data_IF_251293302986
#
_entry.id   IF_251293302986
#
_cell.length_a   1.000
_cell.length_b   1.000
_cell.length_c   1.000
_cell.angle_alpha   90.00
_cell.angle_beta   90.00
_cell.angle_gamma   90.00
#
_symmetry.space_group_name_H-M   'P 1'
#
loop_
_entity.id
_entity.type
_entity.pdbx_description
1 polymer ?
#
# COMPACT_ATOMS: atom_id res chain seq x y z
N UNK A 1 -1.05 5.67 -6.01
CA UNK A 1 0.02 5.95 -5.67
C UNK A 1 0.07 7.58 -5.20
N UNK A 2 0.81 7.13 -3.74
CA UNK A 2 1.53 8.32 -3.29
C UNK A 2 2.12 8.90 -2.40
N UNK A 3 3.29 9.98 -3.50
CA UNK A 3 4.75 10.31 -3.46
C UNK A 3 5.36 11.38 -2.71
N UNK A 4 6.24 11.25 -1.78
CA UNK A 4 6.65 12.23 -1.48
C UNK A 4 7.25 13.73 -1.77
N UNK A 5 7.35 14.62 -1.21
CA UNK A 5 7.39 15.98 -1.98
C UNK A 5 8.86 16.21 -2.50
N UNK A 6 9.01 16.75 -3.10
CA UNK A 6 10.57 16.54 -4.62
C UNK A 6 11.02 14.91 -4.45
N UNK A 7 10.19 13.85 -4.43
CA UNK A 7 11.02 12.31 -4.37
C UNK A 7 11.83 12.51 -2.96
N UNK A 8 11.79 13.77 -2.26
CA UNK A 8 12.09 12.93 -0.61
C UNK A 8 11.71 11.60 -0.03
N UNK A 9 12.51 11.09 0.81
CA UNK A 9 11.45 9.89 1.74
C UNK A 9 10.84 10.32 2.71
N UNK A 10 9.69 9.58 2.65
CA UNK A 10 8.36 9.86 3.44
C UNK A 10 8.15 8.64 4.90
N UNK A 11 9.13 7.65 4.74
CA UNK A 11 10.22 6.18 5.90
C UNK A 11 11.20 6.69 5.95
N UNK A 12 11.27 7.30 6.98
CA UNK A 12 12.97 7.18 8.13
C UNK A 12 13.21 6.09 9.12
N UNK A 13 12.19 5.53 9.52
CA UNK A 13 12.86 4.73 10.26
C UNK A 13 11.69 3.03 10.36
N UNK A 14 11.69 2.08 11.10
CA UNK A 14 10.99 0.79 11.02
C UNK A 14 9.60 1.60 11.47
N UNK A 15 9.63 2.06 12.40
CA UNK A 15 8.53 2.14 13.66
C UNK A 15 7.36 2.92 12.20
N UNK A 16 8.13 3.90 11.44
CA UNK A 16 7.36 4.37 10.55
C UNK A 16 6.18 3.67 9.47
N UNK A 17 6.82 2.46 9.03
CA UNK A 17 6.26 1.61 8.04
C UNK A 17 5.02 0.99 9.33
N UNK A 18 5.01 0.51 10.28
CA UNK A 18 4.36 0.07 11.23
C UNK A 18 3.51 1.08 11.98
N UNK A 19 3.44 2.28 11.72
CA UNK A 19 2.54 3.20 11.99
C UNK A 19 1.64 3.26 10.77
N UNK A 20 2.24 3.34 9.41
CA UNK A 20 1.35 3.41 8.57
C UNK A 20 0.66 2.29 7.56
N UNK A 21 1.22 1.07 8.19
CA UNK A 21 0.00 -0.14 7.86
C UNK A 21 -0.94 -0.21 9.44
N UNK A 22 -0.67 0.62 10.58
CA UNK A 22 -1.40 0.29 11.65
C UNK A 22 -2.83 0.61 11.21
N UNK A 23 -2.71 2.07 10.41
CA UNK A 23 -3.45 3.15 10.12
C UNK A 23 -4.52 2.92 8.75
N UNK A 24 -3.28 2.28 8.12
CA UNK A 24 -3.90 1.52 6.60
C UNK A 24 -5.00 0.84 6.87
N UNK A 25 -4.42 -0.15 8.27
CA UNK A 25 -5.34 -1.25 8.20
C UNK A 25 -7.20 -0.75 8.85
N UNK A 26 -7.08 0.18 9.90
CA UNK A 26 -8.29 0.70 10.98
C UNK A 26 -8.86 1.64 10.07
N UNK A 27 -8.06 2.42 8.84
CA UNK A 27 -8.82 3.58 7.78
C UNK A 27 -9.87 2.33 6.50
N UNK A 28 -8.95 1.70 6.56
CA UNK A 28 -9.96 0.72 5.53
C UNK A 28 -11.05 -0.04 6.15
N UNK A 29 -11.13 -0.36 7.87
CA UNK A 29 -11.94 -1.22 8.03
C UNK A 29 -13.34 0.14 8.53
N UNK A 30 -12.68 1.18 8.76
CA UNK A 30 -13.36 2.51 9.16
C UNK A 30 -14.60 3.22 7.98
N UNK A 31 -13.72 2.83 6.54
CA UNK A 31 -14.54 3.43 5.38
C UNK A 31 -15.24 2.16 4.44
N UNK A 32 -15.04 0.95 4.68
CA UNK A 32 -15.18 -0.17 3.93
C UNK A 32 -14.50 -0.29 2.84
N UNK A 33 -13.10 -0.34 2.76
CA UNK A 33 -12.07 -0.38 1.82
C UNK A 33 -11.68 -1.78 2.10
N UNK A 34 -11.29 -2.92 1.05
CA UNK A 34 -10.58 -3.96 0.92
C UNK A 34 -9.30 -3.99 0.54
N UNK A 35 -7.97 -4.16 0.88
CA UNK A 35 -6.35 -3.91 0.48
C UNK A 35 -6.29 -5.48 0.36
N UNK A 36 -5.89 -5.07 -1.55
CA UNK A 36 -5.72 -6.40 -2.01
C UNK A 36 -4.08 -6.42 -1.88
N UNK A 37 -3.52 -5.31 -2.45
CA UNK A 37 -2.06 -5.53 -2.00
C UNK A 37 -1.73 -3.71 -2.01
N UNK A 38 -0.22 -4.01 -0.94
CA UNK A 38 0.46 -2.77 -0.98
C UNK A 38 2.15 -3.26 -1.13
N UNK A 39 3.14 -2.01 -1.62
CA UNK A 39 4.70 -1.81 -1.16
C UNK A 39 4.37 -0.55 -0.12
N UNK A 40 5.23 0.02 0.59
CA UNK A 40 5.94 0.98 1.08
C UNK A 40 7.35 0.76 0.56
N UNK A 41 7.39 1.70 -0.24
CA UNK A 41 8.88 2.30 -0.74
C UNK A 41 9.14 3.42 -0.02
N UNK A 42 10.44 3.43 0.23
CA UNK A 42 10.88 4.79 1.17
C UNK A 42 10.59 6.05 0.78
N UNK A 43 10.46 6.40 -0.62
CA UNK A 43 9.82 7.52 -0.70
C UNK A 43 8.84 7.94 -1.75
N UNK A 44 7.48 6.22 -1.62
CA UNK A 44 6.16 6.44 -2.24
C UNK A 44 5.79 5.47 -1.86
N UNK A 45 4.09 5.02 -1.72
CA UNK A 45 3.43 4.12 -1.75
C UNK A 45 1.89 3.64 -2.77
N UNK A 46 2.20 2.12 -3.10
CA UNK A 46 1.44 2.11 -3.73
C UNK A 46 0.44 0.86 -3.46
N UNK A 47 -0.79 1.30 -3.55
CA UNK A 47 -1.68 0.42 -2.96
C UNK A 47 -2.68 -0.31 -3.94
N UNK A 48 -3.49 -1.75 -3.90
CA UNK A 48 -4.33 -1.77 -4.62
C UNK A 48 -5.43 -2.08 -3.59
N UNK A 49 -6.83 -1.91 -4.29
CA UNK A 49 -7.40 -1.34 -2.79
C UNK A 49 -9.21 -1.52 -3.71
N UNK A 50 -10.27 -1.91 -3.44
CA UNK A 50 -11.92 -2.06 -3.55
C UNK A 50 -12.70 -1.24 -2.24
N UNK A 51 -13.22 0.00 -2.61
CA UNK A 51 -14.19 0.53 -1.75
C UNK A 51 -15.37 0.04 -2.21
N UNK A 52 -16.41 -0.34 -1.10
CA UNK A 52 -18.15 -0.56 -1.46
C UNK A 52 -18.74 1.07 -1.39
N UNK A 53 -18.08 1.36 -1.33
CA UNK A 53 -18.37 3.24 -1.66
C UNK A 53 -17.86 3.91 -2.30
N UNK A 54 -18.91 5.00 -3.38
CA UNK A 54 -17.95 5.52 -4.11
C UNK A 54 -16.70 6.70 -3.68
N UNK A 55 -16.57 7.19 -2.47
CA UNK A 55 -16.15 8.14 -1.95
C UNK A 55 -14.67 7.00 -0.55
N UNK A 56 -15.19 6.22 -0.74
CA UNK A 56 -14.44 5.21 0.28
C UNK A 56 -13.11 5.58 0.07
N UNK A 57 -12.24 5.42 -1.07
CA UNK A 57 -10.64 5.43 -1.48
C UNK A 57 -10.45 6.86 -1.40
N UNK A 58 -11.04 8.10 -1.23
CA UNK A 58 -11.04 9.27 -1.36
C UNK A 58 -10.39 9.66 0.44
N UNK A 59 -11.57 8.91 1.02
CA UNK A 59 -11.34 8.66 2.49
C UNK A 59 -10.66 7.85 3.37
N UNK A 60 -10.63 7.02 2.88
CA UNK A 60 -8.99 5.89 3.30
C UNK A 60 -8.02 6.96 3.55
N UNK A 61 -7.78 7.65 1.83
CA UNK A 61 -6.09 8.18 1.80
C UNK A 61 -6.29 9.79 2.72
N UNK A 62 -7.33 10.29 2.62
CA UNK A 62 -7.74 10.95 3.59
C UNK A 62 -6.94 11.21 5.08
N UNK A 63 -7.57 9.67 5.51
CA UNK A 63 -7.51 9.69 6.73
C UNK A 63 -6.09 9.16 7.03
N UNK A 64 -5.31 8.04 6.33
CA UNK A 64 -3.95 7.86 6.60
C UNK A 64 -3.23 8.70 6.42
N UNK A 65 -3.46 9.36 5.49
CA UNK A 65 -2.44 10.81 4.89
C UNK A 65 -2.21 11.81 6.11
N UNK A 66 -3.46 12.08 6.74
CA UNK A 66 -3.97 13.97 7.53
C UNK A 66 -2.75 12.68 8.85
N UNK A 67 -3.03 11.44 9.53
CA UNK A 67 -2.86 10.88 10.35
C UNK A 67 -0.46 10.42 10.52
N UNK A 68 -0.42 10.36 8.99
CA UNK A 68 0.76 9.95 9.01
C UNK A 68 1.77 11.09 9.07
N UNK A 69 1.23 12.39 7.84
CA UNK A 69 1.76 13.26 8.30
C UNK A 69 2.27 13.75 9.42
N UNK A 70 0.93 14.01 10.36
CA UNK A 70 0.92 14.70 11.60
C UNK A 70 2.15 13.77 13.04
N UNK A 71 1.96 12.60 12.75
CA UNK A 71 3.35 11.10 13.24
C UNK A 71 4.24 12.06 13.07
N UNK A 72 5.01 11.86 11.15
CA UNK A 72 5.89 11.88 11.23
C UNK A 72 6.85 13.62 11.44
N UNK A 73 5.74 14.71 11.17
CA UNK A 73 5.53 16.11 11.69
C UNK A 73 6.50 16.13 13.41
N UNK A 74 5.57 15.21 14.26
CA UNK A 74 5.61 15.30 15.49
C UNK A 74 7.15 14.14 15.58
N UNK A 75 7.11 13.37 15.13
CA UNK A 75 8.81 12.60 15.37
C UNK A 75 9.59 12.97 15.02
N UNK A 76 9.67 13.90 14.12
CA UNK A 76 11.59 14.42 13.35
C UNK A 76 11.09 15.77 13.65
N UNK A 77 10.22 16.68 14.03
CA UNK A 77 10.30 18.21 14.30
C UNK A 77 10.08 18.91 13.15
N UNK A 78 9.21 18.08 12.13
CA UNK A 78 9.13 19.15 10.89
C UNK A 78 7.99 19.73 10.65
N UNK A 79 7.38 20.45 9.78
CA UNK A 79 6.22 21.40 9.91
C UNK A 79 6.04 21.00 8.14
N UNK A 80 4.89 21.09 8.04
CA UNK A 80 4.43 21.07 6.42
C UNK A 80 3.68 19.91 5.85
N UNK A 81 4.15 19.77 4.04
CA UNK A 81 3.29 18.49 3.96
C UNK A 81 4.42 17.62 3.62
N UNK A 82 4.20 16.56 3.74
CA UNK A 82 5.21 15.18 3.33
C UNK A 82 4.90 14.94 1.87
N UNK A 83 3.55 15.16 1.71
CA UNK A 83 3.14 14.40 0.52
C UNK A 83 2.92 15.63 -0.85
N UNK A 84 3.44 15.11 -2.32
CA UNK A 84 3.51 15.47 -3.29
C UNK A 84 1.88 15.68 -3.66
N UNK A 85 1.29 16.65 -3.46
CA UNK A 85 0.09 17.00 -3.62
C UNK A 85 -0.90 15.29 -3.04
N UNK A 86 -1.80 16.15 -4.35
CA UNK A 86 -3.22 14.77 -4.09
C UNK A 86 -2.16 13.16 -4.51
N UNK A 87 -3.13 12.03 -3.95
CA UNK A 87 -2.78 10.63 -4.20
C UNK A 87 -3.35 11.13 -5.61
N UNK A 88 -2.32 9.90 -6.67
CA UNK A 88 -3.06 9.52 -7.69
C UNK A 88 -3.55 7.99 -7.52
N UNK A 89 -4.56 8.19 -8.45
CA UNK A 89 -5.36 6.83 -8.94
C UNK A 89 -5.61 6.36 -10.32
N UNK A 90 -5.90 5.35 -10.29
CA UNK A 90 -6.24 4.59 -11.55
C UNK A 90 -7.39 3.58 -11.62
N UNK A 91 -8.65 3.46 -12.30
CA UNK A 91 -9.50 2.58 -12.37
C UNK A 91 -8.68 1.41 -13.04
N UNK A 92 -8.73 -0.25 -12.20
CA UNK A 92 -8.95 -0.68 -12.90
C UNK A 92 -9.75 -1.56 -13.35
N UNK A 93 -10.29 -1.24 -14.37
CA UNK A 93 -11.80 -1.98 -14.85
C UNK A 93 -11.48 -3.36 -15.53
N UNK A 94 -10.69 -4.09 -15.85
CA UNK A 94 -10.44 -5.37 -16.56
C UNK A 94 -9.40 -6.35 -15.30
N UNK A 95 -10.48 -7.13 -15.03
CA UNK A 95 -9.69 -8.52 -14.01
C UNK A 95 -9.02 -8.73 -14.49
N UNK A 96 -8.45 -8.97 -15.75
CA UNK A 96 -7.49 -9.65 -15.81
C UNK A 96 -6.32 -8.88 -15.71
N UNK A 97 -6.33 -7.62 -15.73
CA UNK A 97 -4.97 -6.69 -14.95
C UNK A 97 -5.00 -6.37 -14.03
N UNK A 98 -5.97 -6.72 -12.82
CA UNK A 98 -6.05 -6.82 -11.37
C UNK A 98 -4.55 -6.78 -10.52
N UNK A 99 -4.43 -8.38 -11.22
CA UNK A 99 -3.44 -9.63 -10.94
C UNK A 99 -1.95 -8.96 -11.52
N UNK A 100 -2.10 -8.35 -12.73
CA UNK A 100 -0.51 -7.91 -13.46
C UNK A 100 -0.43 -6.48 -12.52
N UNK A 101 -1.33 -5.88 -12.08
CA UNK A 101 -1.59 -4.47 -11.27
C UNK A 101 -0.58 -4.93 -9.62
N UNK A 102 -1.09 -5.60 -9.39
CA UNK A 102 -0.54 -6.40 -8.35
C UNK A 102 0.42 -6.79 -8.08
N UNK A 103 1.28 -7.88 -9.10
CA UNK A 103 2.23 -8.31 -9.03
C UNK A 103 3.47 -7.06 -9.60
N UNK A 104 3.18 -6.25 -10.20
CA UNK A 104 3.87 -4.55 -10.49
C UNK A 104 4.18 -4.16 -9.18
N UNK A 105 3.50 -3.74 -8.46
CA UNK A 105 3.69 -2.96 -7.08
C UNK A 105 4.71 -3.80 -6.23
N UNK A 106 4.34 -5.22 -6.15
CA UNK A 106 5.26 -6.09 -5.65
C UNK A 106 6.37 -6.03 -5.85
N UNK A 107 6.76 -6.26 -7.09
CA UNK A 107 8.00 -6.57 -7.77
C UNK A 107 8.96 -5.07 -7.77
N UNK A 108 7.83 -3.92 -7.24
CA UNK A 108 8.26 -2.46 -7.73
C UNK A 108 10.16 -2.29 -6.22
N UNK A 109 9.97 -2.92 -5.37
CA UNK A 109 11.51 -3.15 -4.40
C UNK A 109 12.40 -3.84 -5.43
N UNK A 110 12.01 -4.59 -6.80
CA UNK A 110 13.25 -5.82 -7.23
C UNK A 110 13.80 -4.59 -8.27
N UNK A 111 12.50 -4.13 -9.01
CA UNK A 111 12.71 -2.96 -9.83
C UNK A 111 13.75 -1.45 -9.78
N UNK A 112 13.62 -1.77 -8.62
CA UNK A 112 13.96 -0.17 -7.93
C UNK A 112 15.85 -0.57 -7.33
N UNK A 113 15.97 -2.04 -7.53
CA UNK A 113 17.55 -2.44 -6.79
C UNK A 113 17.46 -2.32 -5.75
N UNK A 114 16.50 -2.05 -4.73
CA UNK A 114 16.48 -2.46 -3.84
C UNK A 114 16.94 -3.80 -2.77
N UNK A 115 15.98 -4.82 -3.67
CA UNK A 115 16.55 -6.27 -2.89
C UNK A 115 16.41 -7.23 -4.67
N UNK A 116 16.91 -8.22 -4.49
CA UNK A 116 16.81 -9.21 -5.54
C UNK A 116 16.27 -10.05 -5.54
N UNK A 117 15.25 -10.36 -4.32
CA UNK A 117 13.98 -10.97 -4.76
C UNK A 117 13.20 -10.35 -3.75
N UNK A 118 11.65 -10.61 -4.47
CA UNK A 118 10.57 -9.54 -3.91
C UNK A 118 10.14 -9.98 -2.16
N UNK A 119 10.37 -11.41 -1.97
CA UNK A 119 10.43 -12.16 -0.49
C UNK A 119 11.34 -11.20 0.53
N UNK A 120 12.17 -10.46 0.06
CA UNK A 120 13.47 -10.07 0.78
C UNK A 120 12.80 -8.73 1.10
N UNK A 121 11.99 -8.04 0.45
CA UNK A 121 11.15 -6.24 0.93
C UNK A 121 10.19 -7.15 1.89
N UNK A 122 9.94 -6.24 3.24
CA UNK A 122 9.26 -6.45 4.40
C UNK A 122 7.87 -5.64 4.07
N UNK A 123 8.37 -4.59 3.68
CA UNK A 123 7.07 -3.91 3.48
C UNK A 123 5.88 -3.53 2.38
N UNK A 124 5.88 -5.03 2.19
CA UNK A 124 4.96 -5.60 0.72
C UNK A 124 4.21 -6.64 1.44
N UNK A 125 2.98 -6.14 0.56
CA UNK A 125 2.27 -7.58 0.41
C UNK A 125 2.62 -9.15 -0.71
N UNK A 126 3.72 -8.83 -0.95
CA UNK A 126 4.61 -9.95 -1.55
C UNK A 126 4.65 -10.97 -0.57
N UNK A 127 4.75 -11.26 0.33
CA UNK A 127 4.85 -12.55 1.58
C UNK A 127 3.47 -13.09 1.75
N UNK A 128 2.20 -12.51 1.66
CA UNK A 128 0.85 -13.04 1.78
C UNK A 128 0.45 -13.13 0.43
N UNK A 129 0.32 -12.62 -0.88
CA UNK A 129 -0.07 -13.15 -1.85
C UNK A 129 1.16 -13.91 -2.70
N UNK A 130 2.54 -13.61 -2.56
CA UNK A 130 3.53 -14.81 -3.37
C UNK A 130 3.82 -16.25 -2.55
N UNK A 131 3.50 -15.79 -1.14
CA UNK A 131 4.51 -16.94 -0.72
C UNK A 131 3.26 -17.49 0.53
N UNK A 132 1.95 -17.02 0.27
CA UNK A 132 1.10 -17.43 1.41
C UNK A 132 1.58 -16.59 3.04
N UNK A 133 2.13 -15.98 3.50
CA UNK A 133 2.33 -15.87 4.96
C UNK A 133 0.64 -15.31 5.14
N UNK A 134 0.50 -14.94 6.11
CA UNK A 134 -0.90 -14.62 6.99
C UNK A 134 -0.44 -13.14 7.32
N UNK A 135 -1.08 -12.06 6.34
CA UNK A 135 -1.05 -10.61 6.65
C UNK A 135 -2.63 -10.32 6.89
N UNK A 136 -3.33 -9.86 8.46
CA UNK A 136 -4.53 -9.93 8.79
C UNK A 136 -5.08 -8.32 7.80
N UNK A 137 -3.86 -7.53 7.13
CA UNK A 137 -4.69 -6.42 6.35
C UNK A 137 -5.02 -6.83 5.37
N UNK A 138 -4.72 -7.81 4.83
CA UNK A 138 -4.98 -8.30 2.67
C UNK A 138 -6.44 -8.75 3.09
N UNK A 139 -7.50 -8.54 2.19
CA UNK A 139 -8.44 -9.35 2.19
C UNK A 139 -8.21 -9.92 0.33
N UNK A 140 -7.95 -10.96 0.74
CA UNK A 140 -8.03 -11.93 -0.88
C UNK A 140 -9.05 -11.12 -1.83
N UNK A 141 -8.43 -10.65 -2.91
CA UNK A 141 -9.33 -10.79 -4.42
C UNK A 141 -9.79 -11.87 -4.64
N UNK A 142 -11.44 -11.95 -4.83
CA UNK A 142 -12.19 -13.50 -5.39
C UNK A 142 -11.01 -13.86 -6.29
N UNK A 143 -10.29 -12.91 -7.25
CA UNK A 143 -9.89 -13.39 -8.61
C UNK A 143 -8.58 -14.47 -8.30
N UNK A 144 -7.77 -14.03 -7.68
CA UNK A 144 -6.74 -14.42 -7.08
C UNK A 144 -6.78 -15.88 -6.28
N UNK A 145 -8.03 -15.96 -5.48
CA UNK A 145 -8.01 -17.12 -5.06
C UNK A 145 -8.74 -18.66 -5.60
N UNK A 146 -9.23 -17.75 -7.05
CA UNK A 146 -9.75 -18.72 -7.99
C UNK A 146 -8.36 -19.29 -8.44
N UNK A 147 -7.09 -18.99 -8.68
CA UNK A 147 -5.91 -18.95 -9.50
C UNK A 147 -5.14 -19.67 -8.35
N UNK A 148 -5.21 -20.00 -7.01
CA UNK A 148 -5.27 -20.41 -5.80
C UNK A 148 -5.14 -21.91 -5.83
N UNK A 149 -6.68 -21.81 -6.33
CA UNK A 149 -7.21 -23.38 -6.35
C UNK A 149 -6.84 -24.28 -7.57
N UNK A 150 -6.58 -23.11 -8.78
CA UNK A 150 -6.08 -24.17 -9.50
C UNK A 150 -4.91 -24.81 -9.90
N UNK A 151 -3.87 -23.77 -8.72
CA UNK A 151 -2.28 -24.23 -8.42
C UNK A 151 -2.12 -25.18 -7.47
N UNK A 152 -3.60 -26.01 -6.92
CA UNK A 152 -3.33 -27.48 -5.91
C UNK A 152 -3.41 -28.36 -6.31
#
# INVERSE_FOLDING_TARGET
MQRGINREPCFFAEEDYHFYLHWLQKSAADWHCAIHAYVLMTNHVHLVVTSEQPDGIAKLMQSIGRRYVQYINRSYHRTGSLWEGRFKSSLVQVEEYLLTCMRYIELNPVRASMVNDPAQYRWSSYRHNGLGQADERITPHPLYLELGKDES
#
